data_IF_116797227871
#
_entry.id   IF_116797227871
#
_cell.length_a   1.000
_cell.length_b   1.000
_cell.length_c   1.000
_cell.angle_alpha   90.00
_cell.angle_beta   90.00
_cell.angle_gamma   90.00
#
_symmetry.space_group_name_H-M   'P 1'
#
loop_
_entity.id
_entity.type
_entity.pdbx_description
1 polymer ?
#
# COMPACT_ATOMS: atom_id res chain seq x y z
N UNK A 1 -15.89 7.25 11.68
CA UNK A 1 -16.02 7.17 10.29
C UNK A 1 -15.19 6.70 9.19
N UNK A 2 -14.96 6.56 8.35
CA UNK A 2 -13.87 6.48 7.47
C UNK A 2 -13.85 7.43 6.41
N UNK A 3 -12.38 7.79 6.24
CA UNK A 3 -12.77 8.92 5.51
C UNK A 3 -12.51 8.78 4.12
N UNK A 4 -12.43 9.69 2.74
CA UNK A 4 -12.88 9.70 1.70
C UNK A 4 -11.65 8.92 1.27
N UNK A 5 -10.03 8.95 1.75
CA UNK A 5 -9.29 7.98 1.37
C UNK A 5 -8.14 7.43 2.54
N UNK A 6 -8.08 6.75 1.89
CA UNK A 6 -6.63 6.37 2.58
C UNK A 6 -5.31 6.31 1.54
N UNK A 7 -4.44 6.95 1.72
CA UNK A 7 -2.78 6.74 1.72
C UNK A 7 -2.26 5.93 1.97
N UNK A 8 -1.69 4.47 1.20
CA UNK A 8 -1.58 3.02 1.81
C UNK A 8 0.31 2.83 1.13
N UNK A 9 1.16 2.74 1.77
CA UNK A 9 2.61 2.47 1.60
C UNK A 9 2.99 1.71 2.04
N UNK A 10 3.97 0.85 1.47
CA UNK A 10 4.67 -0.30 2.11
C UNK A 10 5.85 -0.51 1.16
N UNK A 11 6.56 -0.98 1.20
CA UNK A 11 8.29 -1.47 0.42
C UNK A 11 7.56 -2.43 -0.79
N UNK A 12 8.34 -2.65 -1.63
CA UNK A 12 8.21 -4.25 -2.29
C UNK A 12 8.47 -5.19 -1.28
N UNK A 13 7.66 -6.40 -1.72
CA UNK A 13 7.55 -7.09 -0.92
C UNK A 13 7.28 -7.74 0.73
N UNK A 14 6.64 -6.15 0.95
CA UNK A 14 5.94 -5.85 2.59
C UNK A 14 4.52 -6.97 2.72
N UNK A 15 4.03 -7.25 1.72
CA UNK A 15 2.65 -7.92 1.58
C UNK A 15 1.31 -6.55 1.81
N UNK A 16 1.87 -5.52 1.07
CA UNK A 16 0.82 -4.55 1.36
C UNK A 16 -0.22 -4.59 0.68
N UNK A 17 0.05 -5.31 -0.77
CA UNK A 17 -1.18 -5.59 -1.62
C UNK A 17 -2.13 -6.10 -0.85
N UNK A 18 -1.71 -7.41 -0.37
CA UNK A 18 -2.18 -8.77 0.31
C UNK A 18 -3.03 -7.75 1.62
N UNK A 19 -2.39 -7.06 2.13
CA UNK A 19 -3.37 -6.11 3.08
C UNK A 19 -4.03 -4.94 2.64
N UNK A 20 -3.62 -4.68 1.44
CA UNK A 20 -4.83 -3.89 0.63
C UNK A 20 -5.97 -4.79 0.35
N UNK A 21 -6.34 -5.83 -0.08
CA UNK A 21 -7.18 -6.60 -0.82
C UNK A 21 -8.10 -6.81 0.03
N UNK A 22 -7.06 -7.09 1.71
CA UNK A 22 -8.37 -7.61 2.82
C UNK A 22 -8.87 -6.48 3.28
N UNK A 23 -8.18 -4.97 3.29
CA UNK A 23 -8.99 -3.79 3.53
C UNK A 23 -9.84 -3.33 2.29
N UNK A 24 -9.92 -3.50 1.21
CA UNK A 24 -11.06 -3.44 0.56
C UNK A 24 -11.92 -4.39 -0.40
N UNK A 25 -12.47 -5.65 1.16
CA UNK A 25 -13.00 -6.75 1.45
C UNK A 25 -14.23 -5.79 2.71
N UNK A 26 -13.70 -4.80 3.21
CA UNK A 26 -14.66 -4.19 3.98
C UNK A 26 -15.87 -3.47 3.60
N UNK A 27 -17.19 -3.43 3.83
CA UNK A 27 -18.10 -2.39 3.25
C UNK A 27 -17.58 -1.07 3.31
N UNK A 28 -17.73 -0.41 2.54
CA UNK A 28 -17.71 0.62 2.96
C UNK A 28 -16.43 1.20 1.92
N UNK A 29 -15.67 0.44 1.00
CA UNK A 29 -14.62 0.93 0.66
C UNK A 29 -15.11 0.57 -1.00
N UNK A 30 -14.43 1.55 -1.81
CA UNK A 30 -14.41 1.57 -3.24
C UNK A 30 -13.63 1.24 -3.70
N UNK A 31 -13.87 0.26 -4.91
CA UNK A 31 -13.19 -0.68 -5.40
C UNK A 31 -13.37 -0.62 -7.11
N UNK A 32 -14.23 0.70 -7.26
CA UNK A 32 -14.45 0.94 -9.14
C UNK A 32 -13.30 1.62 -9.89
N UNK A 33 -12.17 1.34 -9.41
CA UNK A 33 -11.08 1.79 -9.80
C UNK A 33 -10.61 0.11 -10.82
N UNK A 34 -11.07 -0.49 -10.04
CA UNK A 34 -10.93 -1.88 -11.11
C UNK A 34 -11.24 -2.19 -12.87
N UNK A 35 -10.14 -1.69 -12.65
CA UNK A 35 -11.06 -1.54 -14.64
C UNK A 35 -9.61 -2.51 -15.15
N UNK A 36 -9.89 -3.11 -16.60
CA UNK A 36 -9.34 -3.87 -17.21
C UNK A 36 -8.18 -2.85 -17.84
N UNK A 37 -8.34 -1.67 -18.15
CA UNK A 37 -6.95 -0.74 -18.43
C UNK A 37 -6.13 -0.27 -17.25
N UNK A 38 -6.83 -0.50 -15.67
CA UNK A 38 -5.52 -0.39 -14.74
C UNK A 38 -5.48 -1.33 -14.12
N UNK A 39 -5.34 -2.95 -14.45
CA UNK A 39 -4.89 -3.87 -14.04
C UNK A 39 -3.68 -4.60 -14.52
N UNK A 40 -3.00 -4.99 -14.43
CA UNK A 40 -1.92 -5.71 -14.63
C UNK A 40 -2.12 -7.31 -14.24
N UNK A 41 -1.47 -8.61 -14.22
CA UNK A 41 -1.53 -9.61 -13.71
C UNK A 41 0.19 -10.26 -13.37
N UNK A 42 -0.06 -10.55 -11.94
CA UNK A 42 1.31 -11.05 -11.46
C UNK A 42 1.25 -12.35 -11.60
N UNK A 43 2.72 -12.82 -11.05
CA UNK A 43 3.17 -13.86 -11.67
C UNK A 43 2.22 -15.51 -10.96
N UNK A 44 1.56 -16.40 -11.00
CA UNK A 44 0.37 -16.95 -11.64
C UNK A 44 0.66 -17.66 -10.25
N UNK A 45 1.65 -18.19 -9.81
CA UNK A 45 1.96 -19.30 -8.65
C UNK A 45 2.14 -18.27 -7.04
N UNK A 46 1.79 -16.94 -7.00
CA UNK A 46 2.07 -16.27 -5.80
C UNK A 46 0.30 -15.88 -5.46
N UNK A 47 -0.37 -16.45 -5.94
CA UNK A 47 -1.63 -16.29 -6.06
C UNK A 47 -2.25 -14.78 -6.66
N UNK A 48 -1.44 -13.60 -6.46
CA UNK A 48 -1.89 -12.29 -6.94
C UNK A 48 -2.41 -12.46 -8.11
N UNK A 49 -4.01 -12.04 -8.04
CA UNK A 49 -4.81 -11.57 -9.53
C UNK A 49 -4.78 -10.65 -9.91
N UNK A 50 -3.44 -9.74 -9.54
CA UNK A 50 -2.95 -8.48 -10.31
C UNK A 50 -2.94 -7.54 -9.47
N UNK A 51 -2.19 -6.10 -10.06
CA UNK A 51 -2.60 -5.30 -9.25
C UNK A 51 -2.69 -3.72 -10.08
N UNK A 52 -3.03 -2.33 -9.40
CA UNK A 52 -3.89 -1.39 -9.67
C UNK A 52 -2.81 -0.73 -10.01
N UNK A 53 -3.01 0.27 -11.30
CA UNK A 53 -2.68 1.04 -11.44
C UNK A 53 -2.95 2.25 -11.84
N UNK A 54 -2.48 3.49 -12.14
CA UNK A 54 -3.06 5.08 -12.62
C UNK A 54 -3.11 5.75 -11.52
N UNK A 55 -3.90 6.86 -11.77
CA UNK A 55 -4.27 8.24 -11.29
C UNK A 55 -3.97 8.09 -9.30
N UNK A 56 -2.62 8.34 -9.23
CA UNK A 56 -2.35 8.39 -8.04
C UNK A 56 -2.40 6.66 -7.09
N UNK A 57 -1.99 6.32 -7.63
CA UNK A 57 -1.29 4.39 -7.78
C UNK A 57 0.06 4.72 -8.05
N UNK A 58 0.79 3.13 -7.57
CA UNK A 58 2.24 2.98 -8.01
C UNK A 58 3.49 3.40 -8.40
N UNK A 59 1.98 4.13 -9.95
CA UNK A 59 3.04 4.52 -11.36
C UNK A 59 3.18 6.40 -10.79
N UNK A 60 2.49 6.87 -10.21
CA UNK A 60 2.73 8.20 -10.63
C UNK A 60 1.55 8.88 -9.00
N UNK A 61 2.62 9.51 -8.16
CA UNK A 61 2.20 10.30 -7.02
C UNK A 61 1.83 11.72 -7.19
N UNK A 62 0.67 12.02 -7.39
CA UNK A 62 0.28 13.62 -7.93
C UNK A 62 -0.46 13.87 -6.75
N UNK A 63 -0.10 14.89 -5.98
CA UNK A 63 -0.90 15.91 -4.50
C UNK A 63 -2.42 16.83 -5.20
N UNK A 64 -3.32 15.84 -6.27
CA UNK A 64 -4.17 16.68 -6.71
C UNK A 64 -5.61 15.40 -6.10
N UNK A 65 -6.36 16.28 -5.60
CA UNK A 65 -7.82 15.34 -5.06
C UNK A 65 -8.37 14.97 -6.70
N UNK A 66 -8.85 15.73 -7.36
CA UNK A 66 -9.56 15.46 -8.93
C UNK A 66 -8.46 14.45 -9.27
N UNK A 67 -7.33 14.49 -9.39
CA UNK A 67 -6.34 14.17 -10.22
C UNK A 67 -6.77 12.41 -9.91
N UNK A 68 -6.54 12.28 -8.58
CA UNK A 68 -6.66 10.42 -8.07
C UNK A 68 -7.66 10.07 -7.82
N UNK A 69 -9.03 11.06 -7.55
CA UNK A 69 -10.13 10.69 -7.60
C UNK A 69 -10.40 10.40 -9.10
N UNK A 70 -9.92 10.46 -9.60
CA UNK A 70 -10.79 10.36 -11.38
C UNK A 70 -9.96 9.07 -11.63
N UNK A 71 -9.43 7.91 -11.26
CA UNK A 71 -8.67 6.30 -11.07
C UNK A 71 -10.35 5.63 -10.08
N UNK A 72 -11.13 6.50 -9.84
CA UNK A 72 -12.68 5.63 -9.16
C UNK A 72 -13.41 6.32 -10.61
N UNK A 73 -14.44 5.14 -10.98
CA UNK A 73 -15.48 5.23 -11.86
C UNK A 73 -16.99 5.46 -10.96
N UNK A 74 -16.82 5.60 -9.67
CA UNK A 74 -18.17 5.68 -9.25
C UNK A 74 -17.76 6.68 -7.39
N UNK A 75 -18.95 7.43 -7.23
CA UNK A 75 -18.51 8.59 -6.36
C UNK A 75 -18.81 7.42 -5.17
N UNK A 76 -18.38 8.10 -4.12
CA UNK A 76 -18.63 7.59 -2.53
C UNK A 76 -17.92 6.14 -2.47
N UNK A 77 -17.75 6.23 -1.06
CA UNK A 77 -17.04 5.18 -0.26
C UNK A 77 -15.11 5.64 -0.21
N UNK A 78 -14.72 4.95 0.35
CA UNK A 78 -13.72 5.13 1.14
C UNK A 78 -12.27 4.61 -0.15
N UNK A 79 -11.59 5.92 -0.62
CA UNK A 79 -10.80 5.16 -1.77
C UNK A 79 -9.25 4.72 -1.19
N UNK A 80 -9.04 3.21 -1.24
CA UNK A 80 -7.32 3.32 -1.04
C UNK A 80 -6.59 3.67 -2.23
N UNK A 81 -5.48 4.19 -2.04
CA UNK A 81 -4.99 5.29 -2.97
C UNK A 81 -3.48 4.86 -2.44
N UNK A 82 -2.89 3.91 -3.22
CA UNK A 82 -1.76 2.69 -3.39
C UNK A 82 -0.49 2.95 -3.95
N UNK A 83 0.69 3.39 -3.43
CA UNK A 83 1.85 3.51 -3.82
C UNK A 83 2.71 3.35 -3.08
N UNK A 84 4.57 2.58 -3.57
CA UNK A 84 5.43 2.51 -2.50
C UNK A 84 6.26 3.93 -2.68
N UNK A 85 5.54 5.11 -3.34
CA UNK A 85 6.68 6.26 -4.05
C UNK A 85 5.67 7.38 -2.37
N UNK A 86 4.70 6.60 -2.24
CA UNK A 86 4.34 7.66 -0.92
C UNK A 86 5.46 7.87 0.19
N UNK A 87 5.78 6.72 0.23
CA UNK A 87 6.83 6.59 1.35
C UNK A 87 7.72 7.92 1.49
N UNK A 88 7.89 8.62 0.05
CA UNK A 88 9.11 9.66 0.24
C UNK A 88 8.43 10.85 0.69
N UNK A 89 7.09 11.41 0.21
CA UNK A 89 6.00 12.30 0.25
C UNK A 89 5.09 12.75 1.50
N UNK A 90 4.93 11.35 2.90
CA UNK A 90 4.28 11.63 3.60
C UNK A 90 3.35 12.08 4.31
N UNK A 91 4.91 13.34 4.94
CA UNK A 91 4.27 15.08 4.81
C UNK A 91 3.90 15.69 4.59
N UNK A 92 4.03 15.71 2.70
CA UNK A 92 3.13 16.19 1.43
C UNK A 92 1.74 15.89 1.82
N UNK A 93 1.51 14.38 1.41
CA UNK A 93 0.36 13.85 1.40
C UNK A 93 -0.49 14.38 2.57
N UNK A 94 0.09 14.43 3.55
CA UNK A 94 -0.61 14.79 4.79
C UNK A 94 -1.26 16.36 5.07
N UNK A 95 -0.33 16.88 4.49
CA UNK A 95 -0.15 18.63 4.52
C UNK A 95 -1.09 18.84 3.33
N UNK A 96 -1.51 18.14 2.21
CA UNK A 96 -2.88 18.32 1.26
C UNK A 96 -3.90 17.60 1.22
N UNK A 97 -3.90 16.85 2.38
CA UNK A 97 -5.31 15.75 2.76
C UNK A 97 -5.13 15.58 4.13
N UNK A 98 -5.65 16.66 4.29
CA UNK A 98 -5.53 16.87 6.01
C UNK A 98 -6.67 15.88 6.40
N UNK A 99 -7.73 15.59 6.30
CA UNK A 99 -8.69 14.83 6.32
C UNK A 99 -8.60 13.37 5.93
N UNK A 100 -7.87 13.17 5.38
CA UNK A 100 -7.55 11.68 5.34
C UNK A 100 -6.79 10.58 6.10
N UNK A 101 -6.51 9.75 5.74
CA UNK A 101 -5.98 8.74 6.43
C UNK A 101 -4.31 8.38 5.99
N UNK A 102 -3.02 8.31 6.35
CA UNK A 102 -2.33 7.44 5.96
C UNK A 102 -2.09 6.37 6.50
N UNK A 103 -2.19 4.91 5.73
CA UNK A 103 -1.48 3.95 5.93
C UNK A 103 0.26 3.37 6.24
N UNK A 104 0.50 2.84 6.96
CA UNK A 104 2.11 2.68 6.84
C UNK A 104 2.16 1.04 6.81
N UNK A 105 2.91 0.16 6.14
CA UNK A 105 3.14 -1.24 6.54
C UNK A 105 4.62 -1.09 6.33
N UNK A 106 4.94 -1.80 7.48
CA UNK A 106 6.59 -1.75 7.60
C UNK A 106 6.78 -3.43 8.05
N UNK A 107 7.94 -4.08 6.98
CA UNK A 107 8.29 -5.37 6.97
C UNK A 107 9.71 -4.95 7.13
N UNK A 108 10.92 -6.41 7.98
CA UNK A 108 12.16 -5.71 7.63
C UNK A 108 12.70 -5.79 6.42
N UNK A 109 13.48 -5.20 6.01
CA UNK A 109 14.31 -5.41 4.48
C UNK A 109 14.70 -6.29 4.09
N UNK A 110 15.33 -7.35 4.65
CA UNK A 110 15.69 -8.46 4.03
C UNK A 110 14.86 -9.72 4.05
N UNK A 111 13.51 -9.43 4.66
CA UNK A 111 12.21 -10.03 4.61
C UNK A 111 11.49 -10.07 3.69
N UNK A 112 11.18 -8.68 3.41
CA UNK A 112 10.71 -7.92 2.11
C UNK A 112 11.27 -8.10 0.83
N UNK A 113 12.66 -8.38 0.53
CA UNK A 113 13.42 -9.01 -0.61
C UNK A 113 12.90 -10.10 -0.37
N UNK A 114 13.31 -11.10 0.48
CA UNK A 114 13.32 -12.21 0.08
C UNK A 114 11.36 -12.64 -0.48
N UNK A 115 10.72 -11.57 -0.22
CA UNK A 115 9.47 -12.22 -0.29
C UNK A 115 8.55 -11.86 -1.86
N UNK A 116 9.62 -10.25 -1.78
CA UNK A 116 9.22 -9.68 -3.04
C UNK A 116 10.34 -11.34 -4.34
N UNK A 117 11.55 -11.45 -4.04
CA UNK A 117 11.46 -12.76 -5.07
C UNK A 117 10.90 -13.87 -5.33
N UNK A 118 10.33 -14.38 -4.23
CA UNK A 118 9.06 -15.28 -3.80
C UNK A 118 8.20 -15.33 -4.64
N UNK A 119 7.53 -14.06 -4.71
CA UNK A 119 6.70 -13.37 -5.33
C UNK A 119 6.41 -13.13 -6.80
N UNK A 120 7.58 -13.39 -7.55
CA UNK A 120 8.22 -13.09 -9.03
C UNK A 120 9.33 -12.60 -9.69
N UNK A 121 9.63 -11.43 -7.97
CA UNK A 121 11.04 -10.68 -8.04
C UNK A 121 11.24 -10.08 -9.90
N UNK A 122 12.30 -10.13 -10.36
CA UNK A 122 12.46 -9.80 -11.65
C UNK A 122 11.75 -10.36 -12.87
N UNK A 123 10.40 -11.28 -13.03
CA UNK A 123 9.88 -11.54 -13.76
C UNK A 123 8.24 -10.98 -13.40
N UNK A 124 7.94 -10.34 -12.87
CA UNK A 124 7.23 -9.34 -12.60
C UNK A 124 7.33 -8.00 -13.36
N UNK A 125 6.75 -7.75 -14.50
CA UNK A 125 6.45 -6.53 -15.23
C UNK A 125 6.31 -5.19 -14.55
N UNK A 126 6.95 -4.62 -14.11
CA UNK A 126 6.90 -3.02 -13.22
C UNK A 126 6.74 -1.94 -14.44
N UNK A 127 5.99 -1.52 -14.94
CA UNK A 127 6.00 0.01 -16.45
C UNK A 127 6.83 0.85 -15.20
N UNK A 128 7.98 1.49 -15.25
CA UNK A 128 8.52 2.44 -14.88
C UNK A 128 9.38 2.76 -13.54
N UNK A 129 9.45 1.33 -13.12
CA UNK A 129 10.74 1.08 -11.85
C UNK A 129 12.14 0.33 -12.40
N UNK A 130 13.02 1.47 -12.52
CA UNK A 130 14.57 1.36 -12.73
C UNK A 130 15.09 0.92 -11.62
N UNK A 131 14.58 0.71 -10.07
CA UNK A 131 14.94 0.05 -9.21
C UNK A 131 15.38 -1.46 -9.33
N UNK A 132 13.96 -1.75 -10.03
CA UNK A 132 13.59 -3.23 -10.52
C UNK A 132 14.60 -4.16 -11.59
N UNK A 133 15.31 -3.50 -12.14
CA UNK A 133 16.38 -3.94 -12.76
C UNK A 133 17.58 -4.82 -12.53
N UNK A 134 18.02 -4.58 -11.36
CA UNK A 134 18.74 -5.57 -10.34
C UNK A 134 18.08 -6.01 -8.67
N UNK A 135 19.34 -6.58 -8.62
CA UNK A 135 18.92 -6.80 -6.87
C UNK A 135 19.97 -5.67 -5.93
N UNK A 136 20.86 -5.16 -6.11
CA UNK A 136 21.47 -3.97 -5.43
C UNK A 136 20.05 -3.03 -5.62
N UNK A 137 19.65 -2.24 -6.38
CA UNK A 137 19.00 -1.49 -6.78
C UNK A 137 17.03 -1.82 -6.29
N UNK A 138 16.84 -3.00 -6.44
CA UNK A 138 15.85 -3.88 -5.70
C UNK A 138 16.01 -3.21 -4.28
N UNK A 139 16.99 -3.91 -3.42
CA UNK A 139 17.31 -4.02 -2.10
C UNK A 139 17.61 -2.41 -1.30
N UNK A 140 18.36 -1.52 -2.12
CA UNK A 140 18.45 0.02 -1.86
C UNK A 140 17.12 0.63 -1.91
N UNK A 141 16.19 0.46 -3.04
CA UNK A 141 14.92 1.14 -3.15
C UNK A 141 13.86 0.30 -1.66
N UNK A 142 14.47 -0.91 -1.08
CA UNK A 142 13.38 -0.82 0.14
C UNK A 142 14.17 -0.69 1.26
N UNK A 143 15.05 -0.27 1.04
CA UNK A 143 16.11 -0.12 2.19
C UNK A 143 15.50 1.82 2.79
N UNK A 144 15.57 2.05 1.50
CA UNK A 144 15.09 3.86 1.47
C UNK A 144 13.66 4.10 1.74
N UNK A 145 13.06 3.36 1.29
CA UNK A 145 11.43 3.40 1.38
C UNK A 145 10.76 3.40 3.04
N UNK A 146 11.69 2.04 3.52
CA UNK A 146 11.50 1.50 4.68
C UNK A 146 12.06 2.43 5.41
N UNK A 147 13.12 3.53 5.47
CA UNK A 147 13.78 4.73 6.43
C UNK A 147 12.36 5.69 5.97
N UNK A 148 12.25 6.03 5.14
CA UNK A 148 11.23 7.36 4.99
C UNK A 148 10.12 7.18 5.90
N UNK A 149 9.33 5.48 5.69
CA UNK A 149 8.24 5.14 6.57
C UNK A 149 8.68 5.04 8.09
N UNK A 150 9.62 4.34 8.45
CA UNK A 150 10.03 4.63 10.25
C UNK A 150 10.42 5.93 10.56
N UNK A 151 11.20 6.87 9.68
CA UNK A 151 11.45 8.49 9.79
C UNK A 151 9.97 9.18 10.08
N UNK A 152 9.27 8.96 9.30
CA UNK A 152 7.72 9.64 9.26
C UNK A 152 6.88 9.04 10.88
N UNK A 153 7.00 8.04 11.21
CA UNK A 153 6.51 7.19 11.86
C UNK A 153 6.99 7.39 13.64
N UNK A 154 8.15 7.65 13.34
CA UNK A 154 8.71 8.06 14.38
C UNK A 154 8.65 9.34 14.87
N UNK A 155 8.79 10.34 13.68
CA UNK A 155 8.28 12.03 14.11
C UNK A 155 6.79 12.11 14.53
N UNK A 156 6.09 10.91 14.77
CA UNK A 156 4.69 11.29 14.73
C UNK A 156 4.45 10.46 16.19
N UNK A 157 5.10 9.69 16.57
CA UNK A 157 5.05 9.17 17.87
C UNK A 157 4.53 7.72 17.68
N UNK A 158 4.42 7.02 16.52
CA UNK A 158 3.61 5.55 16.11
C UNK A 158 3.34 4.69 16.70
N UNK A 159 2.29 4.00 17.22
CA UNK A 159 2.25 2.92 17.74
C UNK A 159 2.60 1.49 16.29
N UNK A 160 3.33 1.07 16.58
CA UNK A 160 2.81 -0.46 15.47
C UNK A 160 2.27 -1.30 16.20
N UNK A 161 1.15 -1.88 15.28
CA UNK A 161 0.70 -2.95 15.79
C UNK A 161 0.84 -4.45 14.81
N UNK A 162 0.70 -5.33 14.90
CA UNK A 162 0.06 -6.54 13.87
C UNK A 162 -0.77 -6.63 13.03
N UNK A 163 -0.65 -6.63 11.37
CA UNK A 163 -1.84 -6.56 10.90
C UNK A 163 -3.02 -7.89 11.43
N UNK A 164 -3.74 -7.86 12.16
CA UNK A 164 -4.75 -8.87 12.99
C UNK A 164 -6.60 -8.49 12.47
N UNK A 165 -6.82 -9.47 12.78
CA UNK A 165 -8.58 -9.51 13.14
C UNK A 165 -9.05 -8.20 13.70
N UNK A 166 -8.29 -8.80 15.01
CA UNK A 166 -8.52 -7.96 16.36
C UNK A 166 -7.89 -6.43 15.96
N UNK A 167 -7.29 -5.64 15.41
CA UNK A 167 -6.40 -4.82 14.84
C UNK A 167 -7.15 -3.90 13.60
N UNK A 168 -7.71 -4.83 12.57
CA UNK A 168 -8.97 -4.43 11.46
C UNK A 168 -10.44 -3.61 12.38
N UNK A 169 -10.81 -4.86 12.72
CA UNK A 169 -12.26 -4.60 13.67
C UNK A 169 -12.40 -2.71 14.71
N UNK A 170 -10.99 -3.15 15.50
CA UNK A 170 -10.58 -1.63 15.89
C UNK A 170 -10.55 -0.74 15.49
N UNK A 171 -9.87 -0.87 14.62
CA UNK A 171 -9.39 0.24 13.46
C UNK A 171 -10.23 1.06 12.33
N UNK A 172 -11.16 0.06 12.26
CA UNK A 172 -12.21 0.51 10.46
C UNK A 172 -13.60 -0.03 11.54
N UNK A 173 -13.70 -0.56 12.50
CA UNK A 173 -15.42 -0.70 12.70
C UNK A 173 -15.50 -2.45 11.93
N UNK A 174 -14.50 -2.85 11.72
CA UNK A 174 -15.30 -4.59 10.86
C UNK A 174 -14.30 -5.30 10.56
N UNK A 175 -14.51 -6.73 11.48
CA UNK A 175 -14.15 -7.38 11.74
C UNK A 175 -13.79 -8.47 10.24
N UNK A 176 -12.83 -9.00 9.60
CA UNK A 176 -12.12 -9.63 8.59
C UNK A 176 -11.48 -10.95 8.95
N UNK A 177 -11.52 -11.86 8.06
CA UNK A 177 -11.09 -13.07 7.95
C UNK A 177 -9.75 -12.51 7.50
N UNK A 178 -8.65 -13.08 8.37
CA UNK A 178 -7.26 -13.16 7.45
C UNK A 178 -6.43 -14.26 7.56
N UNK A 179 -6.57 -15.00 6.67
CA UNK A 179 -6.44 -16.63 6.36
C UNK A 179 -4.68 -16.78 6.71
N UNK A 180 -3.56 -15.47 6.93
CA UNK A 180 -2.31 -16.07 7.38
C UNK A 180 -1.74 -14.74 7.94
N UNK A 181 -1.46 -14.72 9.37
CA UNK A 181 -1.04 -13.55 9.74
C UNK A 181 0.76 -13.75 9.78
N UNK A 182 1.15 -12.55 9.85
CA UNK A 182 2.84 -12.37 9.45
C UNK A 182 3.38 -11.96 10.47
N UNK A 183 4.27 -12.49 11.36
CA UNK A 183 4.71 -11.99 12.95
C UNK A 183 6.11 -10.53 12.52
N UNK A 184 6.54 -10.71 11.25
CA UNK A 184 7.80 -9.46 10.99
C UNK A 184 6.74 -8.57 10.02
N UNK A 185 5.27 -8.20 10.01
CA UNK A 185 4.60 -7.21 9.24
C UNK A 185 3.84 -6.39 10.29
N UNK A 186 4.35 -5.24 10.22
CA UNK A 186 3.62 -4.00 10.86
C UNK A 186 2.97 -2.97 10.54
N UNK A 187 2.07 -2.46 10.92
CA UNK A 187 1.00 -1.69 10.18
C UNK A 187 1.09 -0.62 11.61
N UNK A 188 0.76 0.84 10.93
CA UNK A 188 0.24 1.98 12.02
C UNK A 188 -0.45 2.58 11.08
N UNK A 189 -1.89 3.35 11.59
CA UNK A 189 -2.87 4.25 11.17
C UNK A 189 -2.36 5.92 11.65
N UNK A 190 -2.41 6.96 10.40
CA UNK A 190 -2.79 8.35 11.21
C UNK A 190 -3.98 8.77 10.73
N UNK A 191 -4.49 8.82 11.46
CA UNK A 191 -6.12 9.49 11.25
C UNK A 191 -6.18 11.00 11.35
#
# INVERSE_FOLDING_TARGET
MLPNRIFLTGVPGSRWSGIAQTLESIPGFNTSDRTPARTYSHHSYTGHQGAYFGSGMELECRLSADYIDSAWTSSGGTRLVKSHDWAYMLSNVQRHFPDDWIMLVYRPDMASYAWWHEAGGFQIKYPCYDAYQDSMGMLAAITRQNQCILEYAHSRNATWHHFTPEWVESTFGYRVEIAKTFPDILVTVFK
#
